data_IF_046976522170
#
_entry.id   IF_046976522170
#
_cell.length_a   1.000
_cell.length_b   1.000
_cell.length_c   1.000
_cell.angle_alpha   90.00
_cell.angle_beta   90.00
_cell.angle_gamma   90.00
#
_symmetry.space_group_name_H-M   'P 1'
#
loop_
_entity.id
_entity.type
_entity.pdbx_description
1 polymer ?
#
# COMPACT_ATOMS: atom_id res chain seq x y z
N UNK A 1 -12.17 20.53 -10.81
CA UNK A 1 -12.08 19.73 -10.43
C UNK A 1 -11.58 18.84 -10.72
N UNK A 2 -10.59 18.31 -12.18
CA UNK A 2 -9.97 17.05 -11.94
C UNK A 2 -9.06 17.36 -10.52
N UNK A 3 -8.58 18.40 -10.35
CA UNK A 3 -7.67 18.50 -9.46
C UNK A 3 -8.20 17.51 -8.00
N UNK A 4 -9.01 17.26 -7.83
CA UNK A 4 -9.78 16.48 -6.41
C UNK A 4 -9.47 15.38 -7.02
N UNK A 5 -9.11 14.68 -7.92
CA UNK A 5 -9.06 13.79 -7.94
C UNK A 5 -7.69 13.21 -6.90
N UNK A 6 -6.63 14.32 -7.06
CA UNK A 6 -5.24 14.20 -6.51
C UNK A 6 -5.36 13.47 -4.85
N UNK A 7 -6.55 14.57 -4.15
CA UNK A 7 -6.70 14.41 -2.88
C UNK A 7 -7.50 13.11 -2.63
N UNK A 8 -8.11 12.86 -3.17
CA UNK A 8 -8.76 11.76 -2.73
C UNK A 8 -9.15 10.39 -3.96
N UNK A 9 -8.34 9.28 -3.80
CA UNK A 9 -8.25 8.01 -5.10
C UNK A 9 -7.20 7.94 -4.51
N UNK A 10 -6.35 6.58 -5.45
CA UNK A 10 -5.59 6.05 -5.04
C UNK A 10 -5.07 4.84 -6.68
N UNK A 11 -3.97 3.92 -5.75
CA UNK A 11 -4.00 2.97 -6.86
C UNK A 11 -4.18 1.09 -6.15
N UNK A 12 -4.83 0.52 -7.10
CA UNK A 12 -5.46 -0.93 -7.45
C UNK A 12 -3.69 -1.47 -7.31
N UNK A 13 -3.66 -2.14 -6.43
CA UNK A 13 -2.13 -3.10 -6.22
C UNK A 13 -2.40 -4.18 -6.17
N UNK A 14 -2.41 -5.50 -7.64
CA UNK A 14 -2.76 -6.88 -7.38
C UNK A 14 -2.16 -7.57 -8.08
N UNK A 15 -0.66 -6.83 -8.09
CA UNK A 15 0.42 -8.08 -8.56
C UNK A 15 1.55 -7.83 -7.53
N UNK A 16 2.52 -8.74 -8.23
CA UNK A 16 3.91 -8.95 -7.39
C UNK A 16 4.74 -8.10 -7.89
N UNK A 17 4.65 -7.11 -8.59
CA UNK A 17 5.45 -5.72 -9.03
C UNK A 17 5.87 -4.48 -8.28
N UNK A 18 7.19 -3.94 -8.30
CA UNK A 18 7.00 -2.74 -6.91
C UNK A 18 6.47 -2.13 -7.72
N UNK A 19 5.78 -0.88 -6.93
CA UNK A 19 5.34 -0.06 -7.05
C UNK A 19 5.58 1.57 -6.47
N UNK A 20 6.31 2.43 -6.70
CA UNK A 20 6.53 3.96 -6.22
C UNK A 20 5.40 5.21 -6.20
N UNK A 21 5.67 5.79 -5.30
CA UNK A 21 4.04 6.93 -5.48
C UNK A 21 4.48 7.19 -4.02
N UNK A 22 3.66 8.19 -3.94
CA UNK A 22 2.98 8.82 -2.22
C UNK A 22 2.27 8.32 -1.84
N UNK A 23 1.81 7.68 -0.81
CA UNK A 23 0.41 6.96 -0.42
C UNK A 23 0.50 7.12 0.85
N UNK A 24 -0.35 8.06 1.79
CA UNK A 24 -0.58 8.07 2.78
C UNK A 24 -1.73 6.80 3.60
N UNK A 25 -1.87 6.25 2.94
CA UNK A 25 -2.53 5.09 3.62
C UNK A 25 -3.06 3.53 2.90
N UNK A 26 -3.34 2.84 3.31
CA UNK A 26 -3.43 1.11 2.40
C UNK A 26 -4.61 0.54 3.17
N UNK A 27 -5.32 -0.15 2.20
CA UNK A 27 -6.83 -1.10 2.64
C UNK A 27 -6.33 -2.27 1.66
N UNK A 28 -6.19 -3.64 2.22
CA UNK A 28 -6.35 -4.82 1.91
C UNK A 28 -7.84 -4.93 1.26
N UNK A 29 -7.87 -5.58 0.09
CA UNK A 29 -9.16 -5.89 -0.42
C UNK A 29 -9.50 -7.31 -0.49
N UNK A 30 -7.90 -8.26 0.00
CA UNK A 30 -7.85 -9.88 0.16
C UNK A 30 -6.71 -9.44 1.43
N UNK A 31 -6.55 -10.83 1.54
CA UNK A 31 -5.50 -11.12 2.80
C UNK A 31 -4.07 -10.54 1.95
N UNK A 32 -3.14 -9.60 2.79
CA UNK A 32 -2.32 -9.20 1.64
C UNK A 32 -0.75 -9.67 2.55
N UNK A 33 0.27 -10.02 1.79
CA UNK A 33 1.51 -10.24 2.29
C UNK A 33 2.59 -9.35 1.69
N UNK A 34 3.40 -8.74 2.52
CA UNK A 34 4.18 -7.59 1.81
C UNK A 34 5.28 -8.57 1.55
N UNK A 35 5.78 -8.15 0.36
CA UNK A 35 7.58 -8.33 -0.21
C UNK A 35 8.67 -7.14 0.52
N UNK A 36 9.81 -7.74 0.31
CA UNK A 36 10.79 -7.13 0.37
C UNK A 36 10.66 -5.80 -0.84
N UNK A 37 10.92 -4.84 -0.17
CA UNK A 37 10.60 -3.33 -0.99
C UNK A 37 9.67 -2.54 -1.02
N UNK A 38 8.78 -3.04 -0.23
CA UNK A 38 8.11 -1.94 0.95
C UNK A 38 8.70 -1.09 1.58
N UNK A 39 8.44 -0.08 1.49
CA UNK A 39 8.64 1.11 2.18
C UNK A 39 7.78 2.19 2.78
N UNK A 40 7.58 2.54 4.42
CA UNK A 40 6.72 2.95 4.95
C UNK A 40 7.76 4.48 5.35
N UNK A 41 7.90 5.63 5.52
CA UNK A 41 8.85 6.46 5.54
C UNK A 41 8.53 6.82 6.99
N UNK A 42 7.53 6.77 7.84
CA UNK A 42 6.80 7.21 8.57
C UNK A 42 6.73 5.93 10.35
N UNK A 43 7.03 4.76 9.32
CA UNK A 43 6.50 3.61 10.59
C UNK A 43 8.15 3.18 10.46
N UNK A 44 8.91 2.75 11.88
CA UNK A 44 10.08 1.64 11.22
C UNK A 44 10.11 0.56 11.47
N UNK A 45 11.28 -0.33 11.00
CA UNK A 45 10.97 -1.73 10.92
C UNK A 45 10.94 -1.82 9.61
N UNK A 46 10.73 -2.91 8.93
CA UNK A 46 10.57 -3.69 7.53
C UNK A 46 8.90 -4.36 8.01
N UNK A 47 8.32 -4.07 6.25
CA UNK A 47 7.09 -4.79 5.93
C UNK A 47 7.36 -5.97 5.80
N UNK A 48 8.06 -6.31 5.17
CA UNK A 48 8.98 -7.87 4.56
C UNK A 48 8.16 -9.02 5.10
N UNK A 49 7.51 -9.60 4.48
CA UNK A 49 6.94 -10.82 5.15
C UNK A 49 5.87 -10.69 6.07
N UNK A 50 5.36 -9.67 6.05
CA UNK A 50 4.64 -9.03 7.03
C UNK A 50 2.99 -9.10 6.27
N UNK A 51 1.47 -10.20 6.77
CA UNK A 51 0.44 -9.65 6.25
C UNK A 51 -0.39 -9.24 6.79
N UNK A 52 -1.84 -8.64 6.36
CA UNK A 52 -2.48 -7.94 6.50
C UNK A 52 -3.63 -8.98 6.10
N UNK A 53 -5.15 -8.45 6.93
CA UNK A 53 -6.35 -9.24 6.59
C UNK A 53 -7.19 -8.62 5.70
N UNK A 54 -8.19 -8.83 4.68
CA UNK A 54 -8.78 -8.51 4.34
C UNK A 54 -9.83 -7.13 5.37
N UNK A 55 -9.74 -6.06 4.53
CA UNK A 55 -10.14 -5.08 5.16
C UNK A 55 -9.76 -4.38 6.46
N UNK A 56 -8.24 -4.50 6.49
CA UNK A 56 -7.41 -3.99 7.46
C UNK A 56 -7.05 -2.94 6.30
N UNK A 57 -7.12 -1.78 7.74
CA UNK A 57 -6.49 -0.13 6.82
C UNK A 57 -5.53 0.28 7.44
N UNK A 58 -3.95 0.18 7.16
CA UNK A 58 -2.88 0.75 7.90
C UNK A 58 -2.55 2.51 7.81
N UNK A 59 -2.47 3.10 8.67
CA UNK A 59 -2.10 4.66 7.81
C UNK A 59 -0.40 4.40 8.42
N UNK A 60 -0.07 5.70 7.14
CA UNK A 60 1.52 5.78 7.09
C UNK A 60 1.70 6.26 5.64
N UNK A 61 3.29 7.05 6.02
CA UNK A 61 3.38 7.13 4.16
C UNK A 61 3.92 6.30 3.46
N UNK A 62 3.52 5.76 1.98
CA UNK A 62 4.17 4.53 1.91
C UNK A 62 4.87 5.28 0.55
N UNK A 63 6.05 5.01 0.43
CA UNK A 63 6.55 5.58 -0.88
C UNK A 63 7.45 4.15 -2.14
N UNK A 64 7.01 2.89 -1.25
CA UNK A 64 6.86 1.95 -2.11
C UNK A 64 6.51 0.71 -1.86
N UNK A 65 5.38 0.25 -2.65
CA UNK A 65 4.79 -1.10 -2.26
C UNK A 65 5.07 -2.18 -3.24
N UNK A 66 5.14 -3.48 -2.73
CA UNK A 66 5.53 -4.80 -3.03
C UNK A 66 4.61 -5.87 -2.51
N UNK A 67 4.22 -6.26 -2.83
CA UNK A 67 3.42 -7.32 -2.55
C UNK A 67 3.74 -8.92 -3.03
N UNK A 68 4.11 -9.75 -2.42
CA UNK A 68 3.96 -11.37 -2.55
C UNK A 68 2.87 -12.20 -2.47
N UNK A 69 1.69 -11.45 -2.27
CA UNK A 69 0.17 -12.17 -2.00
C UNK A 69 -0.99 -11.45 -1.94
N UNK A 70 -2.08 -11.39 -2.56
CA UNK A 70 -3.04 -10.82 -2.30
C UNK A 70 -2.78 -9.43 -2.98
N UNK A 71 -4.10 -7.96 -2.77
CA UNK A 71 -4.36 -6.75 -3.26
C UNK A 71 -4.72 -5.99 -2.22
N UNK A 72 -4.44 -5.04 -3.01
CA UNK A 72 -4.63 -3.54 -1.87
C UNK A 72 -5.70 -2.47 -2.63
N UNK A 73 -5.59 -1.47 -1.80
CA UNK A 73 -5.72 0.41 -2.77
C UNK A 73 -4.75 0.69 -1.90
N UNK A 74 -3.87 1.19 -2.14
CA UNK A 74 -3.15 2.49 -1.58
C UNK A 74 -3.82 3.44 -2.03
N UNK A 75 -3.79 4.60 -0.91
CA UNK A 75 -4.89 6.11 -1.00
C UNK A 75 -4.00 7.19 -1.22
N UNK A 76 -3.63 8.33 -1.49
CA UNK A 76 -3.34 9.57 -1.89
C UNK A 76 -3.40 9.97 -0.90
#
# INVERSE_FOLDING_TARGET
>A
MADRAFDVGGDLIADNDLHTGRWKRITALTDATFALGTVCDDIAGSFAGQAIKAGTTVPGTFSALKLSAGSLIAFY
#
